data_IF_308151695919
#
_entry.id   IF_308151695919
#
_cell.length_a   1.000
_cell.length_b   1.000
_cell.length_c   1.000
_cell.angle_alpha   90.00
_cell.angle_beta   90.00
_cell.angle_gamma   90.00
#
_symmetry.space_group_name_H-M   'P 1'
#
loop_
_entity.id
_entity.type
_entity.pdbx_description
1 polymer ?
#
# COMPACT_ATOMS: atom_id res chain seq x y z
N UNK A 1 2.82 47.47 11.98
CA UNK A 1 2.06 46.82 11.13
C UNK A 1 2.28 45.64 10.20
N UNK A 2 3.57 46.28 9.73
CA UNK A 2 4.29 44.90 8.50
C UNK A 2 4.54 43.47 8.96
N UNK A 3 4.99 43.64 10.78
CA UNK A 3 5.16 42.33 11.64
C UNK A 3 4.19 41.01 11.68
N UNK A 4 3.06 41.75 12.15
CA UNK A 4 1.88 41.53 12.80
C UNK A 4 1.15 40.96 11.69
N UNK A 5 1.10 41.44 10.73
CA UNK A 5 0.88 41.02 9.06
C UNK A 5 1.35 39.58 8.27
N UNK A 6 2.57 39.57 8.83
CA UNK A 6 3.81 38.36 8.40
C UNK A 6 3.34 37.04 9.39
N UNK A 7 3.14 37.53 10.48
CA UNK A 7 2.52 36.41 11.85
C UNK A 7 1.39 35.72 11.54
N UNK A 8 0.38 36.64 10.81
CA UNK A 8 -0.97 36.31 10.85
C UNK A 8 -0.93 35.48 9.55
N UNK A 9 -0.15 35.59 8.47
CA UNK A 9 0.10 35.19 7.18
C UNK A 9 0.49 33.66 7.24
N UNK A 10 1.62 33.75 8.39
CA UNK A 10 2.48 32.17 8.61
C UNK A 10 1.15 31.40 9.65
N UNK A 11 0.37 32.02 10.45
CA UNK A 11 -0.65 31.09 11.16
C UNK A 11 -1.40 30.81 10.00
N UNK A 12 -1.36 31.30 9.11
CA UNK A 12 -3.03 31.10 7.91
C UNK A 12 -2.32 29.71 7.75
N UNK A 13 -1.34 29.73 7.42
CA UNK A 13 -0.62 28.74 6.29
C UNK A 13 0.05 27.49 7.04
N UNK A 14 0.24 27.90 8.00
CA UNK A 14 0.20 26.65 9.42
C UNK A 14 -1.23 25.97 9.59
N UNK A 15 -2.27 26.40 9.73
CA UNK A 15 -3.77 26.25 10.02
C UNK A 15 -4.38 25.43 8.53
N UNK A 16 -3.81 25.83 7.53
CA UNK A 16 -3.87 25.05 5.75
C UNK A 16 -3.31 23.56 6.28
N UNK A 17 -2.03 23.50 6.72
CA UNK A 17 -1.37 22.27 7.01
C UNK A 17 -2.19 21.50 8.01
N UNK A 18 -2.55 21.44 8.75
CA UNK A 18 -3.63 21.02 10.04
C UNK A 18 -5.36 20.27 9.89
N UNK A 19 -5.22 20.42 8.15
CA UNK A 19 -6.56 20.00 8.04
C UNK A 19 -6.07 18.82 6.80
N UNK A 20 -5.82 17.44 7.78
CA UNK A 20 -5.78 16.26 6.97
C UNK A 20 -6.78 16.01 6.18
N UNK A 21 -6.88 15.09 5.11
CA UNK A 21 -8.03 15.24 4.42
C UNK A 21 -8.83 13.63 5.11
N UNK A 22 -10.07 13.13 5.07
CA UNK A 22 -10.77 11.94 5.00
C UNK A 22 -10.46 11.43 6.76
N UNK A 23 -11.49 11.55 7.16
CA UNK A 23 -11.64 10.46 8.17
C UNK A 23 -12.81 9.19 7.40
N UNK A 24 -11.92 8.69 6.41
CA UNK A 24 -12.46 7.01 6.61
C UNK A 24 -11.28 6.05 7.37
N UNK A 25 -12.12 5.45 8.35
CA UNK A 25 -10.95 4.59 8.85
C UNK A 25 -11.41 3.11 8.14
N UNK A 26 -10.61 2.70 7.67
CA UNK A 26 -11.03 1.31 7.30
C UNK A 26 -10.21 0.43 8.53
N UNK A 27 -11.44 0.64 9.63
CA UNK A 27 -11.13 -0.06 10.59
C UNK A 27 -12.06 -1.76 10.49
N UNK A 28 -11.28 -2.78 9.31
CA UNK A 28 -11.82 -3.69 9.39
C UNK A 28 -11.12 -5.30 10.60
N UNK A 29 -10.97 -5.45 11.45
CA UNK A 29 -10.44 -5.78 12.34
C UNK A 29 -9.93 -7.41 11.68
N UNK A 30 -8.61 -7.79 11.43
CA UNK A 30 -7.49 -8.92 11.16
C UNK A 30 -7.50 -8.56 9.87
N UNK A 31 -7.11 -7.76 8.90
CA UNK A 31 -6.73 -7.79 7.48
C UNK A 31 -5.63 -6.74 7.49
N UNK A 32 -4.49 -7.11 6.57
CA UNK A 32 -3.37 -6.45 5.99
C UNK A 32 -3.84 -5.23 4.94
N UNK A 33 -2.91 -4.56 5.50
CA UNK A 33 -3.04 -3.52 4.58
C UNK A 33 -3.14 -3.04 3.14
N UNK A 34 -2.41 -4.48 3.09
CA UNK A 34 -2.12 -4.47 1.58
C UNK A 34 -2.83 -6.16 0.79
N UNK A 35 -4.20 -6.22 1.37
CA UNK A 35 -4.93 -7.39 0.44
C UNK A 35 -4.89 -8.77 1.53
N UNK A 36 -5.34 -9.49 0.97
CA UNK A 36 -5.74 -10.88 1.46
C UNK A 36 -4.90 -11.73 1.23
N UNK A 37 -4.36 -12.42 2.20
CA UNK A 37 -2.96 -13.73 1.45
C UNK A 37 -3.51 -14.37 0.51
N UNK A 38 -4.65 -14.88 0.39
CA UNK A 38 -5.19 -15.65 -0.58
C UNK A 38 -5.27 -15.25 -2.27
N UNK A 39 -5.27 -13.88 -2.15
CA UNK A 39 -5.16 -12.76 -3.48
C UNK A 39 -3.58 -12.79 -3.44
N UNK A 40 -3.27 -12.21 -2.82
CA UNK A 40 -1.77 -11.59 -2.95
C UNK A 40 -0.82 -13.33 -3.26
N UNK A 41 -1.04 -14.95 -2.62
CA UNK A 41 -0.19 -15.40 -2.90
C UNK A 41 -0.61 -15.81 -5.06
N UNK A 42 -1.87 -16.06 -4.90
CA UNK A 42 -2.46 -15.98 -6.25
C UNK A 42 -1.79 -15.13 -7.27
N UNK A 43 -1.59 -13.64 -7.27
CA UNK A 43 -0.90 -12.67 -7.84
C UNK A 43 0.02 -12.94 -8.19
N UNK A 44 1.45 -13.42 -7.02
CA UNK A 44 2.44 -13.45 -7.15
C UNK A 44 2.84 -14.79 -8.30
N UNK A 45 2.23 -16.18 -8.10
CA UNK A 45 1.85 -17.37 -8.81
C UNK A 45 1.89 -16.48 -9.71
N UNK A 46 0.86 -15.82 -10.58
CA UNK A 46 0.62 -15.47 -11.97
C UNK A 46 2.00 -14.44 -12.62
N UNK A 47 2.58 -13.67 -11.81
CA UNK A 47 3.23 -13.04 -12.30
C UNK A 47 4.58 -13.56 -11.93
N UNK A 48 4.83 -14.69 -11.22
CA UNK A 48 6.30 -15.46 -11.27
C UNK A 48 5.77 -16.73 -12.87
N UNK A 49 4.50 -16.98 -12.65
CA UNK A 49 4.39 -17.86 -14.31
C UNK A 49 4.25 -16.75 -15.54
N UNK A 50 4.14 -15.53 -15.84
CA UNK A 50 4.60 -14.65 -16.66
C UNK A 50 5.70 -14.52 -17.17
N UNK A 51 6.79 -14.49 -15.84
CA UNK A 51 8.08 -14.16 -16.27
C UNK A 51 8.70 -15.52 -16.49
N UNK A 52 8.47 -16.74 -16.28
CA UNK A 52 8.82 -18.01 -16.48
C UNK A 52 8.67 -18.41 -17.72
N UNK A 53 9.73 -18.70 -17.95
CA UNK A 53 10.00 -18.95 -20.28
C UNK A 53 9.45 -20.36 -20.73
N UNK A 54 9.06 -20.68 -21.22
CA UNK A 54 8.37 -22.23 -21.52
C UNK A 54 8.88 -23.22 -21.27
N UNK A 55 7.97 -24.24 -20.01
CA UNK A 55 8.51 -25.49 -19.48
C UNK A 55 9.00 -25.53 -18.13
N UNK A 56 8.93 -24.22 -17.49
CA UNK A 56 9.41 -24.01 -15.71
C UNK A 56 7.91 -24.20 -15.51
N UNK A 57 8.00 -25.02 -14.64
CA UNK A 57 6.82 -25.09 -14.01
C UNK A 57 7.07 -24.10 -12.54
N UNK A 58 6.41 -22.94 -12.64
CA UNK A 58 6.63 -21.93 -11.07
C UNK A 58 5.98 -22.91 -9.83
N UNK A 59 5.80 -23.61 -9.17
CA UNK A 59 5.36 -24.22 -8.27
C UNK A 59 6.31 -24.51 -7.23
N UNK A 60 7.00 -23.80 -6.81
CA UNK A 60 7.86 -23.43 -6.08
C UNK A 60 7.26 -23.32 -4.96
N UNK A 61 6.51 -23.58 -3.67
CA UNK A 61 6.17 -23.49 -2.49
C UNK A 61 7.02 -22.48 -1.71
N UNK A 62 7.31 -20.99 -2.30
CA UNK A 62 7.41 -20.28 -1.84
C UNK A 62 6.64 -20.17 -0.19
N UNK A 63 7.69 -19.87 1.12
CA UNK A 63 7.52 -20.11 2.53
C UNK A 63 6.84 -18.60 2.56
N UNK A 64 5.97 -18.08 3.88
CA UNK A 64 5.68 -16.90 3.96
C UNK A 64 6.33 -15.73 4.13
N UNK A 65 7.34 -16.00 4.55
CA UNK A 65 8.06 -15.14 4.50
C UNK A 65 8.72 -14.53 2.92
N UNK A 66 8.89 -15.76 2.37
CA UNK A 66 8.85 -15.34 1.15
C UNK A 66 8.12 -14.52 0.09
N UNK A 67 6.86 -15.04 0.22
CA UNK A 67 5.54 -14.17 0.13
C UNK A 67 5.91 -12.88 -0.04
N UNK A 68 5.61 -12.53 1.47
CA UNK A 68 5.93 -10.87 2.22
C UNK A 68 7.08 -10.17 1.31
N UNK A 69 8.30 -10.73 1.11
CA UNK A 69 9.00 -10.18 0.53
C UNK A 69 8.57 -9.97 -0.96
N UNK A 70 8.51 -10.96 -1.51
CA UNK A 70 7.85 -10.87 -2.60
C UNK A 70 7.01 -9.90 -3.35
N UNK A 71 5.98 -9.73 -2.30
CA UNK A 71 4.94 -8.77 -2.58
C UNK A 71 5.48 -7.23 -2.72
N UNK A 72 6.80 -7.08 -1.70
CA UNK A 72 7.06 -6.12 -1.49
C UNK A 72 8.37 -5.55 -2.75
N UNK A 73 8.75 -6.43 -3.19
CA UNK A 73 9.72 -5.90 -4.26
C UNK A 73 9.09 -6.08 -5.84
N UNK A 74 8.08 -6.87 -5.77
CA UNK A 74 7.06 -6.69 -6.93
C UNK A 74 6.63 -5.19 -7.13
N UNK A 75 6.37 -4.23 -6.12
CA UNK A 75 5.59 -3.16 -6.01
C UNK A 75 6.52 -2.27 -6.22
N UNK A 76 7.34 -1.92 -5.63
CA UNK A 76 8.74 -1.57 -5.71
C UNK A 76 9.10 -1.52 -6.91
N UNK A 77 8.77 -0.35 -7.91
CA UNK A 77 8.95 -0.74 -9.31
C UNK A 77 10.10 0.10 -9.93
N UNK A 78 10.70 1.07 -8.81
CA UNK A 78 11.96 1.92 -9.29
C UNK A 78 12.95 1.38 -8.58
N UNK A 79 12.94 -0.18 -7.28
CA UNK A 79 14.17 -0.79 -6.60
C UNK A 79 14.98 0.52 -5.67
N UNK A 80 14.61 1.20 -5.08
CA UNK A 80 14.91 2.00 -4.15
C UNK A 80 14.51 1.33 -2.91
N UNK A 81 13.90 0.63 -2.83
CA UNK A 81 13.98 -0.50 -1.11
C UNK A 81 12.45 0.34 -0.86
N UNK A 82 12.01 0.92 -1.32
CA UNK A 82 10.63 1.39 -0.56
C UNK A 82 9.62 1.70 -1.53
N UNK A 83 8.08 1.48 -1.00
CA UNK A 83 6.88 1.71 -1.98
C UNK A 83 6.31 3.16 -1.47
N UNK A 84 6.59 4.08 -2.54
CA UNK A 84 5.93 5.77 -2.67
C UNK A 84 4.24 5.46 -3.08
N UNK A 85 3.47 6.70 -2.39
CA UNK A 85 2.27 6.28 -2.63
C UNK A 85 1.67 6.21 -4.59
N UNK A 86 2.80 6.32 -4.96
CA UNK A 86 2.16 6.09 -6.87
C UNK A 86 2.43 4.55 -6.75
N UNK A 87 3.26 3.95 -6.33
CA UNK A 87 3.74 2.40 -6.07
C UNK A 87 2.70 1.67 -5.42
N UNK A 88 2.54 2.53 -4.35
CA UNK A 88 0.93 1.73 -3.26
C UNK A 88 -0.54 1.99 -4.22
N UNK A 89 -0.58 3.24 -5.31
CA UNK A 89 -1.63 3.18 -5.76
C UNK A 89 -1.32 2.53 -7.01
N UNK A 90 -0.59 2.09 -7.52
CA UNK A 90 -0.57 0.68 -8.79
C UNK A 90 -0.54 -0.58 -8.22
N UNK A 91 -0.36 -0.60 -6.78
CA UNK A 91 -0.36 -2.37 -6.45
C UNK A 91 -2.31 -2.18 -5.97
N UNK A 92 -2.38 -1.04 -5.79
CA UNK A 92 -4.28 -1.14 -5.02
C UNK A 92 -5.03 -1.55 -6.57
N UNK A 93 -4.36 -1.29 -7.39
CA UNK A 93 -4.75 -1.52 -9.01
C UNK A 93 -4.67 -2.37 -9.51
N UNK A 94 -3.65 -3.20 -8.87
CA UNK A 94 -3.49 -4.57 -9.69
C UNK A 94 -4.45 -5.58 -9.42
N UNK A 95 -5.43 -5.87 -8.08
CA UNK A 95 -5.69 -6.80 -7.27
C UNK A 95 -6.88 -6.60 -7.79
N UNK A 96 -7.70 -5.38 -8.68
CA UNK A 96 -8.71 -5.15 -9.30
C UNK A 96 -8.99 -5.67 -11.02
N UNK A 97 -7.53 -6.03 -11.45
CA UNK A 97 -7.63 -6.52 -12.69
C UNK A 97 -8.24 -7.59 -13.11
N UNK A 98 -7.95 -8.83 -11.68
CA UNK A 98 -8.80 -9.61 -11.90
C UNK A 98 -10.03 -10.60 -11.91
N UNK A 99 -10.89 -9.26 -11.88
CA UNK A 99 -12.44 -9.71 -11.71
C UNK A 99 -13.05 -8.54 -13.40
N UNK A 100 -12.18 -9.51 -14.29
CA UNK A 100 -12.92 -8.78 -15.67
C UNK A 100 -14.19 -9.35 -16.07
N UNK A 101 -15.17 -9.62 -15.29
CA UNK A 101 -16.45 -10.54 -15.98
C UNK A 101 -17.36 -9.08 -15.06
N UNK A 102 -17.16 -7.95 -14.51
CA UNK A 102 -17.89 -6.95 -14.06
C UNK A 102 -17.05 -5.34 -13.95
N UNK A 103 -17.56 -5.41 -15.67
CA UNK A 103 -17.31 -3.33 -15.65
C UNK A 103 -17.34 -2.07 -15.14
N UNK A 104 -18.19 -2.92 -13.71
CA UNK A 104 -18.77 -1.82 -13.18
C UNK A 104 -18.08 -1.60 -11.78
N UNK A 105 -17.54 -2.63 -11.55
CA UNK A 105 -16.21 -2.65 -10.22
C UNK A 105 -15.37 -2.08 -10.04
N UNK A 106 -14.87 -1.03 -10.82
CA UNK A 106 -13.55 -0.54 -10.87
C UNK A 106 -13.90 0.38 -9.74
N UNK A 107 -12.62 0.08 -8.73
CA UNK A 107 -12.53 1.14 -7.24
C UNK A 107 -12.33 2.26 -7.75
N UNK A 108 -13.27 3.33 -7.34
CA UNK A 108 -12.94 4.54 -7.72
C UNK A 108 -12.01 5.29 -7.23
N UNK A 109 -11.25 6.11 -8.13
CA UNK A 109 -10.05 6.36 -7.62
C UNK A 109 -9.88 7.14 -6.54
N UNK A 110 -11.14 8.02 -5.94
CA UNK A 110 -11.10 8.66 -4.69
C UNK A 110 -10.69 7.56 -3.56
N UNK A 111 -11.80 6.21 -3.36
CA UNK A 111 -11.51 5.16 -2.48
C UNK A 111 -9.93 4.63 -2.74
N UNK A 112 -9.05 4.65 -3.90
CA UNK A 112 -7.67 4.09 -3.98
C UNK A 112 -7.01 4.99 -3.38
N UNK A 113 -7.26 6.63 -3.48
CA UNK A 113 -6.59 7.39 -2.82
C UNK A 113 -6.68 7.46 -1.47
N UNK A 114 -7.87 7.08 -0.98
CA UNK A 114 -7.52 6.75 0.49
C UNK A 114 -7.40 5.82 1.02
N UNK A 115 -7.14 4.37 0.61
CA UNK A 115 -6.49 3.27 0.56
C UNK A 115 -5.08 3.90 0.79
N UNK A 116 -4.36 4.15 -0.08
CA UNK A 116 -2.65 4.73 0.19
C UNK A 116 -2.56 5.73 1.48
N UNK A 117 -3.50 6.90 1.64
CA UNK A 117 -3.46 7.67 2.65
C UNK A 117 -3.76 6.76 3.87
N UNK A 118 -4.42 5.92 4.02
CA UNK A 118 -4.22 5.55 5.15
C UNK A 118 -3.35 4.24 5.32
N UNK A 119 -2.73 3.41 4.12
CA UNK A 119 -1.02 3.22 4.72
C UNK A 119 -0.38 3.83 5.38
N UNK A 120 -0.34 5.09 3.67
CA UNK A 120 0.61 5.92 4.96
C UNK A 120 0.55 6.33 6.10
N UNK A 121 -0.68 6.91 6.78
CA UNK A 121 -0.79 7.26 8.04
C UNK A 121 -0.44 6.01 8.87
N UNK A 122 -0.52 4.88 8.77
CA UNK A 122 -0.54 3.74 9.49
C UNK A 122 0.90 3.06 9.63
N UNK A 123 1.72 3.08 8.12
CA UNK A 123 2.82 2.44 8.26
C UNK A 123 3.71 3.41 8.11
N UNK A 124 3.94 4.35 7.73
CA UNK A 124 5.26 5.51 7.76
C UNK A 124 5.16 6.27 8.89
N UNK A 125 6.40 5.28 9.73
CA UNK A 125 6.58 5.33 11.38
C UNK A 125 7.30 6.78 11.20
N UNK A 126 7.96 6.97 10.33
CA UNK A 126 9.15 7.95 10.55
C UNK A 126 8.86 9.34 9.25
N UNK A 127 7.58 8.70 8.67
CA UNK A 127 7.18 10.39 8.19
C UNK A 127 8.07 11.04 6.63
N UNK A 128 8.93 10.34 6.12
CA UNK A 128 8.99 10.56 4.75
C UNK A 128 8.39 10.54 3.35
N UNK A 129 7.40 9.91 3.52
CA UNK A 129 6.22 9.35 2.64
C UNK A 129 6.45 8.46 1.97
N UNK A 130 6.91 7.27 2.41
CA UNK A 130 7.36 5.91 1.94
C UNK A 130 7.40 5.08 3.44
N UNK A 131 7.22 3.73 2.27
CA UNK A 131 7.45 2.71 3.61
C UNK A 131 8.26 2.07 3.00
N UNK A 132 9.53 1.88 4.31
CA UNK A 132 10.46 1.24 3.70
C UNK A 132 10.50 -0.20 3.78
N UNK A 133 10.98 -1.51 3.74
CA UNK A 133 10.76 -2.83 3.93
C UNK A 133 10.73 -3.38 5.67
N UNK A 134 11.45 -2.20 6.72
CA UNK A 134 11.25 -2.33 8.07
C UNK A 134 9.51 -2.39 8.31
N UNK A 135 9.34 -1.24 7.75
CA UNK A 135 8.30 -0.39 8.18
C UNK A 135 6.97 -1.45 7.95
N UNK A 136 7.29 -1.97 6.11
CA UNK A 136 6.07 -3.11 5.48
C UNK A 136 5.89 -4.21 6.26
N UNK A 137 7.91 -4.75 6.93
CA UNK A 137 7.61 -5.98 8.12
C UNK A 137 6.76 -5.80 9.22
N UNK A 138 7.20 -4.47 9.75
CA UNK A 138 6.40 -4.31 11.13
C UNK A 138 4.70 -4.49 10.74
N UNK A 139 4.59 -4.09 10.29
CA UNK A 139 2.80 -3.90 9.52
C UNK A 139 2.09 -5.03 9.24
N UNK A 140 2.98 -5.73 8.44
CA UNK A 140 2.58 -7.52 8.56
C UNK A 140 2.90 -8.10 9.91
N UNK A 141 3.62 -8.29 10.47
CA UNK A 141 3.26 -8.87 11.93
C UNK A 141 2.27 -8.54 12.61
N UNK A 142 2.15 -7.22 12.59
CA UNK A 142 1.14 -7.12 13.69
C UNK A 142 -0.51 -7.18 13.35
N UNK A 143 -0.03 -7.20 12.34
CA UNK A 143 -1.80 -7.92 11.46
C UNK A 143 -1.75 -9.45 11.39
N UNK A 144 -0.73 -10.22 11.04
CA UNK A 144 -0.83 -11.72 11.45
C UNK A 144 -0.92 -12.37 12.67
N UNK A 145 -0.58 -11.58 13.76
CA UNK A 145 -0.52 -11.65 15.31
C UNK A 145 -1.59 -11.36 15.97
N UNK A 146 -2.42 -10.84 15.19
CA UNK A 146 -4.21 -10.47 15.97
C UNK A 146 -4.99 -11.08 15.65
N UNK A 147 -4.71 -12.31 15.19
CA UNK A 147 -6.17 -13.66 14.63
C UNK A 147 -6.26 -14.58 15.41
N UNK A 148 -5.12 -15.18 16.38
CA UNK A 148 -5.52 -16.11 17.62
C UNK A 148 -6.39 -15.78 18.50
#
# INVERSE_FOLDING_TARGET
>A
MHLLALLVSITCLLSLVLAGPGTHRYEQPGHSNYGDDKTNQQHIMEHIKSMAKDGQDPQAKLTENELVYYLFVLHDTNNDGHLDGHELRAAFTDFDEDEEDDPTRYVALDEITAMVDHVLEEDDLNGDGRISWEEYLQSQLYHGNGGQ
#
